data_IF_349970046582
#
_entry.id   IF_349970046582
#
_cell.length_a   1.000
_cell.length_b   1.000
_cell.length_c   1.000
_cell.angle_alpha   90.00
_cell.angle_beta   90.00
_cell.angle_gamma   90.00
#
_symmetry.space_group_name_H-M   'P 1'
#
loop_
_entity.id
_entity.type
_entity.pdbx_description
1 polymer ?
#
# COMPACT_ATOMS: atom_id res chain seq x y z
N UNK A 1 -8.32 -0.62 -12.73
CA UNK A 1 -8.66 -2.02 -13.37
C UNK A 1 -7.50 -1.97 -13.57
N UNK A 2 -6.18 -1.14 -14.54
CA UNK A 2 -4.79 -2.43 -15.02
C UNK A 2 -3.78 -2.34 -13.36
N UNK A 3 -4.08 -1.68 -12.31
CA UNK A 3 -3.45 -2.08 -10.78
C UNK A 3 -4.24 -3.58 -10.42
N UNK A 4 -5.14 -3.28 -10.44
CA UNK A 4 -5.99 -5.08 -9.83
C UNK A 4 -5.60 -5.88 -11.27
N UNK A 5 -5.32 -5.80 -12.11
CA UNK A 5 -4.76 -6.80 -13.32
C UNK A 5 -3.34 -7.26 -13.31
N UNK A 6 -2.61 -6.56 -13.17
CA UNK A 6 -1.47 -6.52 -12.60
C UNK A 6 -1.32 -7.38 -11.67
N UNK A 7 -1.88 -7.15 -10.61
CA UNK A 7 -1.74 -7.83 -9.31
C UNK A 7 -1.91 -9.41 -9.44
N UNK A 8 -3.06 -10.20 -10.85
CA UNK A 8 -3.21 -11.52 -11.49
C UNK A 8 -2.03 -12.02 -12.42
N UNK A 9 -1.59 -10.58 -12.90
CA UNK A 9 -0.77 -11.29 -14.47
C UNK A 9 0.99 -11.50 -14.13
N UNK A 10 1.21 -12.39 -14.87
CA UNK A 10 2.93 -12.38 -15.03
C UNK A 10 3.94 -11.88 -14.40
N UNK A 11 5.06 -11.76 -13.59
CA UNK A 11 5.86 -10.32 -13.50
C UNK A 11 6.21 -9.94 -14.74
N UNK A 12 6.68 -9.96 -15.77
CA UNK A 12 6.89 -9.45 -16.94
C UNK A 12 6.26 -8.38 -17.42
N UNK A 13 4.67 -9.02 -17.40
CA UNK A 13 3.75 -7.91 -17.41
C UNK A 13 3.16 -6.89 -16.87
N UNK A 14 3.47 -6.99 -15.61
CA UNK A 14 3.25 -6.20 -14.22
C UNK A 14 4.08 -4.89 -14.76
N UNK A 15 5.09 -4.35 -14.32
CA UNK A 15 5.75 -3.02 -14.88
C UNK A 15 4.85 -2.14 -16.13
N UNK A 16 4.78 -3.36 -17.47
CA UNK A 16 4.10 -2.16 -18.55
C UNK A 16 2.45 -1.88 -17.79
N UNK A 17 1.63 -2.64 -17.39
CA UNK A 17 0.24 -2.36 -16.67
C UNK A 17 0.39 -1.36 -15.56
N UNK A 18 1.27 -1.16 -14.47
CA UNK A 18 1.83 -0.25 -13.60
C UNK A 18 1.55 1.55 -14.29
N UNK A 19 2.72 1.43 -15.70
CA UNK A 19 2.80 2.41 -16.09
C UNK A 19 1.94 2.74 -17.21
N UNK A 20 1.09 2.04 -17.38
CA UNK A 20 -0.29 2.12 -18.21
C UNK A 20 -1.62 2.46 -17.46
N UNK A 21 -1.63 2.21 -16.03
CA UNK A 21 -1.94 2.98 -14.78
C UNK A 21 -2.11 4.01 -14.85
N UNK A 22 -0.47 4.55 -14.05
CA UNK A 22 0.06 5.46 -14.11
C UNK A 22 -0.43 6.43 -15.14
N UNK A 23 -0.51 6.26 -16.55
CA UNK A 23 -0.93 7.14 -17.42
C UNK A 23 -2.20 7.36 -17.56
N UNK A 24 -3.17 6.19 -17.01
CA UNK A 24 -4.46 6.93 -17.59
C UNK A 24 -5.05 7.82 -16.16
N UNK A 25 -4.40 7.49 -14.99
CA UNK A 25 -4.63 7.92 -13.50
C UNK A 25 -4.36 9.44 -13.73
N UNK A 26 -3.27 9.55 -14.20
CA UNK A 26 -2.21 11.03 -14.88
C UNK A 26 -3.53 12.07 -15.65
N UNK A 27 -4.22 10.98 -16.76
CA UNK A 27 -4.88 11.70 -17.85
C UNK A 27 -6.20 12.02 -17.13
N UNK A 28 -6.84 11.28 -16.24
CA UNK A 28 -7.94 11.11 -15.12
C UNK A 28 -8.24 12.67 -14.65
N UNK A 29 -6.71 13.07 -13.82
CA UNK A 29 -6.35 14.25 -12.97
C UNK A 29 -6.22 15.43 -13.66
N UNK A 30 -5.86 15.39 -15.17
CA UNK A 30 -5.39 16.51 -16.19
C UNK A 30 -7.28 16.69 -16.95
N UNK A 31 -8.01 15.87 -17.12
CA UNK A 31 -9.47 16.54 -17.36
C UNK A 31 -10.09 16.63 -16.10
N UNK A 32 -9.68 16.11 -14.70
CA UNK A 32 -10.59 17.17 -13.54
C UNK A 32 -9.42 16.95 -12.72
N UNK A 33 -9.42 17.79 -12.15
CA UNK A 33 -8.51 17.56 -11.18
C UNK A 33 -8.34 17.77 -9.53
N UNK A 34 -9.90 17.30 -9.53
CA UNK A 34 -11.15 17.10 -8.10
C UNK A 34 -11.20 15.53 -8.55
N UNK A 35 -10.67 14.78 -9.32
CA UNK A 35 -10.64 13.18 -9.21
C UNK A 35 -9.86 12.88 -8.28
N UNK A 36 -10.61 12.62 -7.06
CA UNK A 36 -9.77 11.81 -5.86
C UNK A 36 -9.51 10.73 -6.12
N UNK A 37 -10.29 9.55 -7.35
CA UNK A 37 -9.78 8.41 -7.36
C UNK A 37 -8.48 8.18 -8.67
N UNK A 38 -8.60 9.54 -9.40
CA UNK A 38 -7.74 9.79 -10.40
C UNK A 38 -6.18 9.77 -9.38
N UNK A 39 -6.55 10.56 -8.15
CA UNK A 39 -5.27 10.68 -7.34
C UNK A 39 -4.63 9.23 -6.56
N UNK A 40 -6.03 8.34 -5.79
CA UNK A 40 -5.72 7.18 -5.12
C UNK A 40 -5.05 6.60 -6.40
N UNK A 41 -5.22 6.25 -7.68
CA UNK A 41 -4.62 5.00 -8.52
C UNK A 41 -3.66 5.95 -9.01
N UNK A 42 -3.34 7.04 -9.32
CA UNK A 42 -2.08 7.46 -9.26
C UNK A 42 -0.95 6.82 -8.49
N UNK A 43 -1.42 7.09 -7.30
CA UNK A 43 -0.25 7.18 -6.12
C UNK A 43 -0.37 5.00 -5.89
N UNK A 44 -1.36 4.61 -5.96
CA UNK A 44 -1.10 3.24 -6.09
C UNK A 44 -0.21 2.76 -7.54
N UNK A 45 -0.52 3.24 -8.36
CA UNK A 45 0.59 2.72 -9.71
C UNK A 45 2.21 3.07 -9.48
N UNK A 46 2.34 4.01 -9.26
CA UNK A 46 3.60 4.84 -8.80
C UNK A 46 3.98 4.22 -7.93
N UNK A 47 3.36 3.62 -6.43
CA UNK A 47 3.71 2.60 -5.45
C UNK A 47 3.99 1.16 -5.71
N UNK A 48 3.45 0.99 -6.84
CA UNK A 48 3.82 -0.39 -7.94
C UNK A 48 5.46 -0.42 -8.24
N UNK A 49 5.36 1.16 -9.55
CA UNK A 49 6.34 0.77 -9.90
C UNK A 49 7.84 1.34 -8.84
N UNK A 50 7.73 1.94 -8.19
CA UNK A 50 9.03 2.25 -7.32
C UNK A 50 9.25 0.72 -6.26
N UNK A 51 8.34 -0.37 -6.05
CA UNK A 51 8.60 -1.40 -5.23
C UNK A 51 9.00 -2.65 -6.75
N UNK A 52 8.69 -2.68 -7.72
CA UNK A 52 9.14 -3.66 -8.62
C UNK A 52 10.59 -3.05 -9.10
N UNK A 53 10.77 -1.33 -9.63
CA UNK A 53 11.83 -1.23 -9.95
C UNK A 53 13.14 -1.09 -8.87
N UNK A 54 12.59 -0.56 -7.49
CA UNK A 54 13.28 -0.69 -6.31
C UNK A 54 14.41 0.65 -6.46
N UNK A 55 15.86 0.19 -5.57
CA UNK A 55 16.83 1.50 -5.58
C UNK A 55 16.38 2.98 -5.75
N UNK A 56 16.94 3.52 -6.78
CA UNK A 56 16.73 4.90 -6.87
C UNK A 56 15.21 5.49 -7.03
N UNK A 57 14.34 4.65 -8.14
CA UNK A 57 12.89 4.87 -8.41
C UNK A 57 12.10 4.69 -7.07
N UNK A 58 12.17 3.98 -6.45
CA UNK A 58 11.54 4.02 -5.10
C UNK A 58 11.87 4.91 -4.37
N UNK A 59 12.91 5.84 -4.16
CA UNK A 59 13.50 6.75 -3.33
C UNK A 59 12.48 8.29 -3.85
N UNK A 60 13.30 8.08 -5.39
CA UNK A 60 12.88 9.25 -5.67
C UNK A 60 11.48 9.99 -6.26
N UNK A 61 10.26 8.60 -5.87
CA UNK A 61 8.52 8.43 -6.24
C UNK A 61 8.32 8.53 -4.67
N UNK A 62 8.83 8.86 -3.67
CA UNK A 62 8.13 8.61 -2.44
C UNK A 62 7.15 9.98 -2.22
N UNK A 63 7.82 11.51 -2.28
CA UNK A 63 7.33 12.35 -2.62
C UNK A 63 5.87 12.59 -3.37
N UNK A 64 6.04 11.91 -4.40
CA UNK A 64 4.71 12.15 -5.18
C UNK A 64 3.71 11.06 -4.85
N UNK A 65 4.04 9.80 -4.53
CA UNK A 65 2.86 8.76 -3.76
C UNK A 65 2.57 10.05 -2.56
N UNK A 66 3.13 10.05 -1.53
CA UNK A 66 2.54 10.37 -0.40
C UNK A 66 1.85 12.00 -0.83
N UNK A 67 2.23 13.04 -2.01
CA UNK A 67 1.19 14.14 -2.68
C UNK A 67 0.07 13.78 -3.13
N UNK A 68 -0.03 12.57 -4.06
CA UNK A 68 -1.13 12.09 -4.36
C UNK A 68 -2.44 11.94 -3.41
N UNK A 69 -1.50 10.77 -2.25
CA UNK A 69 -2.08 9.81 -1.73
C UNK A 69 -2.90 11.34 -0.87
N UNK A 70 -2.26 12.14 -0.35
CA UNK A 70 -3.22 13.28 0.27
C UNK A 70 -3.63 14.48 -0.33
N UNK A 71 -3.86 14.17 -1.66
CA UNK A 71 -4.46 14.67 -2.59
C UNK A 71 -5.99 14.08 -2.83
N UNK A 72 -6.32 12.93 -2.69
CA UNK A 72 -6.95 12.23 -2.73
C UNK A 72 -7.67 12.10 -1.71
N UNK A 73 -7.14 12.13 -0.49
CA UNK A 73 -8.04 11.90 1.29
C UNK A 73 -8.23 13.68 1.08
N UNK A 74 -7.77 14.90 0.50
CA UNK A 74 -8.52 15.74 1.09
C UNK A 74 -9.69 16.24 0.35
N UNK A 75 -9.78 15.81 -1.33
CA UNK A 75 -10.94 15.73 -1.98
C UNK A 75 -11.80 14.82 -1.18
N UNK A 76 -11.95 13.36 -0.94
CA UNK A 76 -12.44 12.53 -0.41
C UNK A 76 -11.57 11.67 0.87
N UNK A 77 -12.40 12.87 1.90
CA UNK A 77 -12.17 11.67 3.62
C UNK A 77 -12.42 10.61 3.95
N UNK A 78 -13.17 9.88 2.31
CA UNK A 78 -13.57 8.56 2.97
C UNK A 78 -13.62 7.44 2.26
N UNK A 79 -12.10 7.78 1.19
CA UNK A 79 -11.63 7.11 0.42
C UNK A 79 -10.81 6.15 1.08
N UNK A 80 -11.48 4.90 1.49
CA UNK A 80 -10.78 3.95 1.82
C UNK A 80 -9.70 3.17 1.69
N UNK A 81 -9.04 3.23 0.24
CA UNK A 81 -8.31 3.00 -0.57
C UNK A 81 -7.28 3.47 -0.27
N UNK A 82 -7.58 5.03 0.06
CA UNK A 82 -6.15 5.93 -0.07
C UNK A 82 -5.62 5.80 0.90
N UNK A 83 -6.10 5.46 2.18
CA UNK A 83 -5.83 5.10 3.57
C UNK A 83 -5.15 4.09 3.85
N UNK A 84 -5.57 3.17 2.94
CA UNK A 84 -4.96 2.07 2.92
C UNK A 84 -3.87 1.81 2.12
N UNK A 85 -3.43 2.43 0.99
CA UNK A 85 -2.27 2.68 0.16
C UNK A 85 -1.34 3.47 0.91
N UNK A 86 -1.96 4.55 2.03
CA UNK A 86 -1.33 5.40 3.04
C UNK A 86 0.10 4.82 3.82
N UNK A 87 -1.57 3.81 4.63
CA UNK A 87 -0.52 2.67 5.45
C UNK A 87 0.69 2.03 4.90
N UNK A 88 0.53 1.31 3.85
CA UNK A 88 1.44 0.65 3.05
C UNK A 88 2.62 1.48 3.08
N UNK A 89 2.40 2.46 2.40
CA UNK A 89 3.44 3.22 2.17
C UNK A 89 4.26 3.95 3.64
N UNK A 90 3.42 4.32 4.31
CA UNK A 90 4.04 4.73 5.61
C UNK A 90 4.85 3.62 6.88
N UNK A 91 4.24 2.15 6.34
CA UNK A 91 4.91 0.89 6.88
C UNK A 91 6.52 0.92 5.83
N UNK A 92 5.99 1.45 5.04
CA UNK A 92 7.41 1.11 3.81
C UNK A 92 8.79 1.94 4.62
N UNK A 93 7.98 3.04 5.00
CA UNK A 93 9.13 4.20 5.47
C UNK A 93 9.60 3.68 6.64
N UNK A 94 8.81 3.00 7.69
CA UNK A 94 9.03 3.15 9.39
C UNK A 94 10.18 1.64 8.94
N UNK A 95 10.16 0.43 8.01
CA UNK A 95 11.05 -0.57 7.68
C UNK A 95 12.75 -0.07 7.26
N UNK A 96 12.72 1.24 6.86
CA UNK A 96 13.93 1.80 6.53
C UNK A 96 15.01 1.92 7.72
N UNK A 97 15.96 1.72 8.17
CA UNK A 97 16.93 1.53 8.76
C UNK A 97 17.45 3.41 8.96
N UNK A 98 17.88 3.71 10.36
CA UNK A 98 18.69 4.86 10.15
C UNK A 98 19.57 5.04 9.12
N UNK A 99 20.74 4.06 8.77
CA UNK A 99 21.90 4.25 8.14
C UNK A 99 21.29 4.15 6.19
N UNK A 100 20.38 3.29 6.33
CA UNK A 100 19.63 4.01 4.89
C UNK A 100 19.12 4.80 4.62
N UNK A 101 18.53 5.88 5.97
CA UNK A 101 18.29 6.89 5.46
C UNK A 101 18.62 7.91 5.12
N UNK A 102 20.26 8.12 6.33
CA UNK A 102 21.30 9.25 5.81
C UNK A 102 21.84 8.44 4.18
N UNK A 103 21.91 7.51 3.92
CA UNK A 103 22.51 7.27 2.65
C UNK A 103 21.89 8.02 1.46
N UNK A 104 20.14 7.70 1.89
CA UNK A 104 19.39 8.00 1.02
C UNK A 104 19.64 9.44 1.00
N UNK A 105 18.92 10.11 1.91
CA UNK A 105 19.55 11.78 1.88
C UNK A 105 20.83 11.97 1.46
N UNK A 106 22.30 11.56 1.44
CA UNK A 106 23.38 11.82 0.67
C UNK A 106 23.32 11.35 -1.17
N UNK A 107 23.06 10.60 -1.25
CA UNK A 107 22.97 10.22 -2.71
C UNK A 107 21.65 9.95 -3.96
N UNK A 108 20.63 9.89 -2.92
CA UNK A 108 19.43 9.72 -4.19
C UNK A 108 18.28 10.83 -3.27
N UNK A 109 18.38 11.57 -2.24
CA UNK A 109 17.06 12.61 -1.65
C UNK A 109 16.96 12.29 -0.59
N UNK A 110 16.57 13.22 0.17
CA UNK A 110 15.88 12.52 1.39
C UNK A 110 14.66 11.96 1.26
N UNK A 111 14.07 10.86 2.20
CA UNK A 111 12.82 10.94 2.29
C UNK A 111 11.76 11.09 3.04
N UNK A 112 10.79 11.22 2.97
CA UNK A 112 9.45 11.55 3.94
C UNK A 112 9.16 11.43 5.15
N UNK A 113 8.63 12.52 6.44
CA UNK A 113 8.87 11.65 7.39
C UNK A 113 7.57 10.97 7.65
N UNK A 114 7.56 10.14 8.50
CA UNK A 114 6.98 8.90 9.00
C UNK A 114 7.14 7.72 9.05
N UNK A 115 6.66 7.09 9.53
CA UNK A 115 6.99 5.34 9.96
C UNK A 115 5.46 4.35 10.49
N UNK A 116 5.88 3.50 11.49
CA UNK A 116 4.75 2.27 11.61
C UNK A 116 3.45 3.12 12.83
N UNK A 117 4.11 4.17 13.43
CA UNK A 117 2.47 5.07 13.97
C UNK A 117 2.12 5.50 12.85
N UNK A 118 2.32 6.18 11.93
CA UNK A 118 1.42 6.75 10.91
C UNK A 118 0.66 5.61 10.13
N UNK A 119 1.47 4.70 9.65
CA UNK A 119 1.34 3.26 8.97
C UNK A 119 -0.02 2.82 9.97
N UNK A 120 -0.39 3.13 11.22
CA UNK A 120 -1.14 2.28 12.11
C UNK A 120 -2.55 2.87 12.07
N UNK A 121 -2.04 4.07 12.14
CA UNK A 121 -3.52 5.45 11.86
C UNK A 121 -4.07 5.35 10.81
N UNK A 122 -3.06 5.45 9.65
CA UNK A 122 -3.68 5.30 8.67
C UNK A 122 -4.84 4.24 7.73
N UNK A 123 -4.17 2.76 8.42
CA UNK A 123 -4.84 1.44 8.50
C UNK A 123 -5.60 1.08 8.95
N UNK A 124 -5.98 1.59 10.32
CA UNK A 124 -7.38 1.86 11.24
C UNK A 124 -8.07 2.62 10.74
N UNK A 125 -8.15 3.82 9.85
CA UNK A 125 -9.02 4.29 9.78
C UNK A 125 -9.19 3.94 8.41
N UNK A 126 -8.50 3.32 7.27
CA UNK A 126 -9.05 2.59 6.39
C UNK A 126 -10.15 1.06 6.77
N UNK A 127 -9.63 0.66 7.76
CA UNK A 127 -10.65 -0.33 8.64
C UNK A 127 -11.69 -0.02 8.96
N UNK A 128 -11.84 1.52 9.40
CA UNK A 128 -13.13 2.17 9.85
C UNK A 128 -14.22 2.65 9.08
N UNK A 129 -13.65 2.63 7.98
CA UNK A 129 -14.69 3.01 6.49
C UNK A 129 -14.72 1.61 5.42
N UNK A 130 -14.32 0.97 5.74
CA UNK A 130 -14.72 -0.30 5.02
C UNK A 130 -14.16 -1.86 5.39
N UNK A 131 -14.76 -1.93 6.76
CA UNK A 131 -14.53 -3.04 7.65
C UNK A 131 -14.36 -4.54 7.15
N UNK A 132 -15.33 -5.01 5.81
CA UNK A 132 -14.81 -5.83 5.60
C UNK A 132 -13.71 -6.06 4.08
N UNK A 133 -13.15 -5.28 4.00
CA UNK A 133 -12.40 -5.01 3.04
C UNK A 133 -10.98 -6.12 3.14
N UNK A 134 -10.82 -7.41 2.94
CA UNK A 134 -9.40 -8.52 3.23
C UNK A 134 -8.21 -7.49 3.12
N UNK A 135 -7.73 -6.44 2.24
CA UNK A 135 -6.55 -5.66 1.90
C UNK A 135 -6.35 -4.73 3.57
N UNK A 136 -7.03 -4.55 3.88
CA UNK A 136 -6.92 -3.36 5.06
C UNK A 136 -6.62 -4.01 6.34
N UNK A 137 -7.28 -5.46 6.65
CA UNK A 137 -6.76 -6.50 7.76
C UNK A 137 -5.48 -6.86 7.20
N UNK A 138 -5.12 -7.28 6.31
CA UNK A 138 -4.10 -7.87 5.92
C UNK A 138 -2.55 -6.94 5.80
N UNK A 139 -3.24 -6.05 6.09
CA UNK A 139 -1.83 -4.88 5.76
C UNK A 139 -1.41 -4.67 7.19
N UNK A 140 -2.43 -4.17 7.87
CA UNK A 140 -2.70 -4.23 9.39
C UNK A 140 -1.81 -5.11 10.28
N UNK A 141 -2.01 -6.47 9.28
CA UNK A 141 -1.57 -7.92 10.23
C UNK A 141 -0.39 -7.65 10.10
N UNK A 142 0.31 -7.59 8.67
CA UNK A 142 1.61 -6.96 8.63
C UNK A 142 2.36 -6.24 9.23
N UNK A 143 2.13 -5.04 9.82
CA UNK A 143 2.33 -4.08 10.17
C UNK A 143 2.78 -4.15 11.57
N UNK A 144 1.99 -5.40 12.44
CA UNK A 144 1.87 -5.61 13.48
C UNK A 144 2.73 -7.14 14.04
N UNK A 145 3.06 -7.58 12.51
CA UNK A 145 4.66 -8.71 12.64
C UNK A 145 5.85 -7.93 12.38
N UNK A 146 5.59 -6.56 11.75
CA UNK A 146 6.91 -5.57 11.88
C UNK A 146 7.38 -5.15 13.15
N UNK A 147 6.05 -4.86 14.19
CA UNK A 147 6.44 -4.36 15.51
C UNK A 147 6.19 -5.59 16.81
N UNK A 148 7.11 -6.78 15.49
CA UNK A 148 6.55 -8.19 16.90
C UNK A 148 5.80 -8.19 17.49
N UNK A 149 4.57 -7.45 17.51
CA UNK A 149 2.74 -7.76 17.70
C UNK A 149 1.89 -8.80 17.36
N UNK A 150 2.47 -9.89 18.07
CA UNK A 150 2.55 -11.20 17.70
C UNK A 150 0.54 -11.39 17.66
N UNK A 151 0.12 -11.55 19.00
CA UNK A 151 -1.23 -11.55 18.93
C UNK A 151 -2.00 -10.84 18.14
N UNK A 152 -2.08 -9.65 17.96
CA UNK A 152 -2.67 -8.35 16.74
C UNK A 152 -2.31 -8.66 15.68
N UNK A 153 -1.20 -9.09 15.31
CA UNK A 153 -0.98 -9.12 13.88
C UNK A 153 -2.24 -11.14 13.55
N UNK A 154 -2.22 -11.74 14.63
CA UNK A 154 -2.98 -13.31 14.47
C UNK A 154 -4.26 -12.93 14.29
N UNK A 155 -4.40 -11.66 15.00
CA UNK A 155 -5.96 -11.33 15.22
C UNK A 155 -6.49 -10.70 13.71
N UNK A 156 -5.60 -10.23 13.24
CA UNK A 156 -6.42 -9.55 12.09
C UNK A 156 -5.98 -10.59 10.82
N UNK A 157 -4.73 -11.21 10.94
CA UNK A 157 -4.69 -12.46 9.62
C UNK A 157 -5.57 -13.49 9.84
N UNK A 158 -6.09 -13.82 10.76
CA UNK A 158 -7.18 -14.73 11.13
C UNK A 158 -8.57 -14.00 10.61
N UNK A 159 -8.69 -12.92 10.71
CA UNK A 159 -9.77 -11.72 10.00
C UNK A 159 -9.67 -11.90 8.95
N UNK A 160 -8.98 -11.58 8.12
CA UNK A 160 -8.45 -12.35 6.42
C UNK A 160 -9.08 -13.16 6.23
N UNK A 161 -9.17 -14.53 6.61
CA UNK A 161 -9.52 -16.05 6.16
C UNK A 161 -11.38 -15.83 6.26
N UNK A 162 -11.75 -14.92 6.77
CA UNK A 162 -13.42 -15.08 7.48
C UNK A 162 -14.12 -14.16 6.51
N UNK A 163 -13.47 -13.20 5.89
CA UNK A 163 -14.26 -12.03 5.12
C UNK A 163 -14.24 -12.58 3.58
N UNK A 164 -15.45 -12.06 3.15
CA UNK A 164 -16.12 -12.69 1.95
C UNK A 164 -14.54 -12.01 0.63
N UNK A 165 -14.46 -12.95 -0.35
CA UNK A 165 -13.85 -12.50 -1.50
C UNK A 165 -14.89 -11.96 -2.30
N UNK A 166 -14.00 -10.52 -2.91
CA UNK A 166 -14.67 -9.49 -3.61
C UNK A 166 -13.92 -9.07 -4.82
N UNK A 167 -12.79 -9.18 -4.57
CA UNK A 167 -11.63 -9.10 -5.50
C UNK A 167 -10.89 -10.26 -6.11
N UNK A 168 -10.14 -10.44 -7.55
CA UNK A 168 -10.08 -11.71 -7.59
C UNK A 168 -7.90 -11.46 -7.35
N UNK A 169 -7.87 -10.46 -6.59
CA UNK A 169 -6.70 -10.68 -5.87
C UNK A 169 -7.05 -10.94 -4.16
N UNK A 170 -8.13 -11.37 -3.99
CA UNK A 170 -8.36 -11.74 -2.42
C UNK A 170 -8.15 -12.62 -2.02
N UNK A 171 -8.55 -14.15 -2.81
CA UNK A 171 -7.98 -15.04 -2.75
C UNK A 171 -6.58 -15.39 -2.43
N UNK A 172 -5.42 -15.08 -3.28
CA UNK A 172 -4.04 -14.50 -3.14
C UNK A 172 -3.88 -14.29 -1.59
N UNK A 173 -4.14 -13.17 -1.83
CA UNK A 173 -4.33 -12.48 -0.20
C UNK A 173 -4.34 -13.68 1.04
N UNK A 174 -5.78 -13.67 1.03
CA UNK A 174 -6.12 -14.83 2.01
C UNK A 174 -4.92 -16.00 2.11
N UNK A 175 -4.82 -16.51 0.98
CA UNK A 175 -3.64 -17.78 0.91
C UNK A 175 -2.12 -17.40 1.32
N UNK A 176 -2.17 -16.12 1.37
CA UNK A 176 -0.59 -15.56 1.97
C UNK A 176 -0.99 -15.16 3.54
N UNK A 177 -2.42 -14.74 4.16
CA UNK A 177 -2.24 -14.63 5.64
C UNK A 177 -2.62 -15.81 6.50
N UNK A 178 -2.88 -16.74 5.51
CA UNK A 178 -2.96 -17.99 6.21
C UNK A 178 -1.21 -18.89 6.32
N UNK A 179 -0.73 -18.09 5.36
CA UNK A 179 0.84 -19.07 5.48
C UNK A 179 1.02 -17.72 6.72
N UNK A 180 1.17 -16.91 6.96
CA UNK A 180 1.80 -16.22 7.99
C UNK A 180 1.03 -16.66 9.01
N UNK A 181 0.10 -16.86 9.30
CA UNK A 181 -0.50 -17.38 10.55
C UNK A 181 0.35 -18.54 11.07
N UNK A 182 0.38 -19.71 9.97
CA UNK A 182 0.80 -20.71 10.24
C UNK A 182 2.47 -20.69 10.78
N UNK A 183 3.31 -19.69 9.98
CA UNK A 183 4.50 -19.20 10.63
C UNK A 183 5.00 -18.51 11.89
N UNK A 184 4.06 -17.87 12.17
CA UNK A 184 3.09 -17.30 13.72
C UNK A 184 2.93 -18.16 14.60
N UNK A 185 2.19 -19.41 14.24
CA UNK A 185 1.64 -20.73 14.94
C UNK A 185 2.68 -21.61 15.17
N UNK A 186 3.67 -21.59 14.75
CA UNK A 186 4.91 -22.72 15.00
C UNK A 186 4.04 -24.12 13.80
N UNK A 187 3.03 -24.08 13.11
CA UNK A 187 2.12 -25.69 12.72
C UNK A 187 3.05 -25.77 11.07
#
# INVERSE_FOLDING_TARGET
MYVCRADVSPREQKLDLYRRAEAFAHRCIRADSTSWEGHTWRAAALGNIAMFEGGKTKVGLCYAIKSELMRSINLNPNDDVAYSILGSFYMALGNVSWIERQLAAIFLGSLPEGGYAESETALTKAIALAPETIRHHFELGRLCMLQDRREEALKELRRVASLPVMLASDQRTQARAARLVKELTGE
#
